data_IF_762795491047
#
_entry.id   IF_762795491047
#
_cell.length_a   1.000
_cell.length_b   1.000
_cell.length_c   1.000
_cell.angle_alpha   90.00
_cell.angle_beta   90.00
_cell.angle_gamma   90.00
#
_symmetry.space_group_name_H-M   'P 1'
#
loop_
_entity.id
_entity.type
_entity.pdbx_description
1 polymer ?
#
# COMPACT_ATOMS: atom_id res chain seq x y z
N UNK A 1 -30.92 6.69 4.74
CA UNK A 1 -29.75 6.55 4.25
C UNK A 1 -29.77 6.25 2.74
N UNK A 2 -30.24 5.45 1.71
CA UNK A 2 -30.87 5.96 0.18
C UNK A 2 -30.93 7.24 -0.23
N UNK A 3 -32.14 8.07 0.45
CA UNK A 3 -31.47 9.77 -0.07
C UNK A 3 -30.55 10.18 0.01
N UNK A 4 -29.54 10.26 1.61
CA UNK A 4 -28.50 10.76 1.88
C UNK A 4 -27.46 10.36 0.88
N UNK A 5 -27.37 9.03 0.26
CA UNK A 5 -26.10 8.55 -0.41
C UNK A 5 -26.64 9.08 -1.67
N UNK A 6 -28.11 9.30 -2.37
CA UNK A 6 -28.56 10.13 -3.57
C UNK A 6 -27.70 11.34 -3.72
N UNK A 7 -28.01 12.12 -2.68
CA UNK A 7 -28.07 13.56 -2.43
C UNK A 7 -26.59 13.80 -2.48
N UNK A 8 -25.51 12.76 -1.92
CA UNK A 8 -23.91 12.87 -1.43
C UNK A 8 -23.55 12.58 -2.85
N UNK A 9 -23.50 11.63 -3.97
CA UNK A 9 -23.49 11.26 -5.11
C UNK A 9 -23.99 12.52 -6.09
N UNK A 10 -24.72 13.47 -6.04
CA UNK A 10 -24.36 14.27 -6.27
C UNK A 10 -23.43 15.89 -6.90
N UNK A 11 -23.24 15.61 -5.15
CA UNK A 11 -22.30 16.58 -4.57
C UNK A 11 -20.94 16.34 -4.66
N UNK A 12 -20.48 15.31 -5.04
CA UNK A 12 -18.98 14.22 -4.95
C UNK A 12 -18.51 13.42 -5.99
N UNK A 13 -17.51 12.59 -5.38
CA UNK A 13 -17.31 11.09 -5.75
C UNK A 13 -16.88 10.50 -4.54
N UNK A 14 -16.08 9.38 -4.60
CA UNK A 14 -15.56 8.75 -4.10
C UNK A 14 -16.34 8.23 -2.49
N UNK A 15 -18.23 8.37 -2.88
CA UNK A 15 -18.51 8.31 -1.65
C UNK A 15 -18.98 6.50 -1.23
N UNK A 16 -17.97 6.67 0.31
CA UNK A 16 -18.19 5.40 1.01
C UNK A 16 -19.32 5.69 2.45
N UNK A 17 -20.25 4.63 2.74
CA UNK A 17 -21.48 4.83 3.85
C UNK A 17 -21.28 3.94 4.20
N UNK A 18 -20.68 3.37 5.87
CA UNK A 18 -20.89 2.28 6.16
C UNK A 18 -21.93 2.36 7.88
N UNK A 19 -22.58 1.59 8.24
CA UNK A 19 -23.41 1.97 9.22
C UNK A 19 -23.06 0.77 10.49
N UNK A 20 -22.74 1.31 11.83
CA UNK A 20 -22.85 0.06 12.42
C UNK A 20 -23.71 0.78 14.03
N UNK A 21 -24.01 -0.15 14.54
CA UNK A 21 -24.26 0.56 16.36
C UNK A 21 -24.75 1.60 16.24
N UNK A 22 -25.78 2.02 15.33
CA UNK A 22 -26.27 3.70 15.71
C UNK A 22 -25.31 4.77 14.68
N UNK A 23 -24.14 4.28 14.16
CA UNK A 23 -23.82 5.21 13.76
C UNK A 23 -23.38 5.04 11.97
N UNK A 24 -23.19 5.93 11.85
CA UNK A 24 -22.79 6.37 9.86
C UNK A 24 -21.35 6.90 9.44
N UNK A 25 -20.40 6.24 9.29
CA UNK A 25 -19.36 6.58 8.76
C UNK A 25 -19.35 6.96 7.15
N UNK A 26 -19.38 8.24 6.83
CA UNK A 26 -18.90 8.48 5.82
C UNK A 26 -18.28 9.31 5.39
N UNK A 27 -17.71 8.93 3.67
CA UNK A 27 -16.50 9.59 3.43
C UNK A 27 -16.79 9.76 2.06
N UNK A 28 -16.46 10.88 1.43
CA UNK A 28 -16.96 11.87 0.26
C UNK A 28 -15.88 12.62 -0.25
N UNK A 29 -15.74 12.92 -1.12
CA UNK A 29 -14.34 13.54 -2.08
C UNK A 29 -15.52 14.88 -2.72
N UNK A 30 -15.65 15.92 -2.26
CA UNK A 30 -16.54 17.10 -2.80
C UNK A 30 -15.78 18.17 -2.90
N UNK A 31 -15.96 19.38 -3.34
CA UNK A 31 -15.61 20.41 -3.59
C UNK A 31 -16.48 21.55 -2.86
N UNK A 32 -17.65 21.08 -1.98
CA UNK A 32 -18.41 21.63 -0.98
C UNK A 32 -18.51 21.27 -0.03
N UNK A 33 -17.32 21.13 0.94
CA UNK A 33 -17.46 20.29 2.05
C UNK A 33 -18.17 20.97 3.45
N UNK A 34 -18.01 22.47 3.61
CA UNK A 34 -19.06 23.09 4.19
C UNK A 34 -20.43 22.52 4.15
N UNK A 35 -21.11 22.70 2.70
CA UNK A 35 -22.52 22.48 2.37
C UNK A 35 -22.63 20.79 2.68
N UNK A 36 -22.29 20.16 2.59
CA UNK A 36 -22.03 18.57 2.58
C UNK A 36 -22.15 18.48 3.94
N UNK A 37 -21.81 19.01 4.75
CA UNK A 37 -21.56 18.95 6.28
C UNK A 37 -23.01 19.67 6.64
N UNK A 38 -23.38 20.91 6.81
CA UNK A 38 -24.43 21.27 6.72
C UNK A 38 -26.06 20.09 6.70
N UNK A 39 -25.49 19.76 5.21
CA UNK A 39 -26.62 18.62 4.54
C UNK A 39 -26.84 17.40 5.43
N UNK A 40 -25.73 17.06 6.12
CA UNK A 40 -26.11 16.14 6.89
C UNK A 40 -26.05 16.14 8.37
N UNK A 41 -25.42 17.50 8.81
CA UNK A 41 -26.34 17.84 10.16
C UNK A 41 -27.50 17.72 10.10
N UNK A 42 -28.13 18.19 9.30
CA UNK A 42 -30.22 17.85 8.89
C UNK A 42 -30.50 16.50 9.46
N UNK A 43 -29.81 15.88 9.41
CA UNK A 43 -30.27 13.94 10.29
C UNK A 43 -29.89 13.76 11.50
N UNK A 44 -28.79 14.03 11.74
CA UNK A 44 -27.67 13.89 12.66
C UNK A 44 -26.24 14.38 13.41
N UNK A 45 -26.53 14.56 14.61
CA UNK A 45 -25.45 15.12 15.32
C UNK A 45 -24.13 14.41 14.48
N UNK A 46 -23.07 15.44 13.90
CA UNK A 46 -21.73 15.23 13.43
C UNK A 46 -20.94 14.25 14.79
N UNK A 47 -20.48 13.80 15.17
CA UNK A 47 -19.32 13.13 16.55
C UNK A 47 -18.26 13.62 16.71
N UNK A 48 -17.88 13.36 15.34
CA UNK A 48 -15.97 13.51 14.47
C UNK A 48 -16.63 13.95 13.03
N UNK A 49 -15.77 15.09 12.63
CA UNK A 49 -15.57 15.39 11.12
C UNK A 49 -14.11 15.77 11.25
N UNK A 50 -13.46 14.91 10.02
CA UNK A 50 -12.17 15.48 9.30
C UNK A 50 -12.63 16.07 7.95
N UNK A 51 -11.92 17.30 7.20
CA UNK A 51 -11.61 17.70 6.06
C UNK A 51 -10.75 17.86 5.96
N UNK A 52 -10.32 17.49 4.66
CA UNK A 52 -8.84 17.45 4.59
C UNK A 52 -8.87 18.31 2.98
N UNK A 53 -8.15 18.68 2.42
CA UNK A 53 -8.15 20.07 1.13
C UNK A 53 -7.32 19.40 0.68
N UNK A 54 -7.64 18.71 -0.50
CA UNK A 54 -6.83 17.41 -1.20
C UNK A 54 -6.26 18.21 -2.41
N UNK A 55 -6.38 19.45 -2.81
CA UNK A 55 -5.86 20.26 -3.63
C UNK A 55 -4.79 21.30 -2.65
N UNK A 56 -5.04 21.57 -1.73
CA UNK A 56 -4.03 22.04 -0.95
C UNK A 56 -2.72 21.39 -0.62
N UNK A 57 -2.99 19.76 -0.10
CA UNK A 57 -1.80 18.89 0.05
C UNK A 57 -1.13 18.22 -1.40
N UNK A 58 -2.36 18.06 -2.66
CA UNK A 58 -1.15 18.41 -3.81
C UNK A 58 -0.51 18.72 -4.16
N UNK A 59 -0.50 20.76 -3.57
CA UNK A 59 0.03 21.50 -3.83
C UNK A 59 1.28 21.75 -3.24
N UNK A 60 1.21 21.50 -1.53
CA UNK A 60 2.14 21.46 -0.42
C UNK A 60 3.11 20.21 -1.19
N UNK A 61 2.92 19.39 -1.68
CA UNK A 61 3.76 18.51 -2.30
C UNK A 61 4.53 18.94 -3.57
N UNK A 62 3.87 19.82 -4.36
CA UNK A 62 4.65 20.62 -5.79
C UNK A 62 4.85 22.28 -5.03
N UNK A 63 5.19 22.32 -4.22
CA UNK A 63 6.03 23.42 -3.69
C UNK A 63 7.36 23.17 -3.06
N UNK A 64 7.37 22.04 -2.90
CA UNK A 64 9.01 21.23 -2.29
C UNK A 64 10.20 21.84 -3.33
N UNK A 65 11.36 21.93 -2.83
CA UNK A 65 12.71 22.73 -3.99
C UNK A 65 12.29 21.70 -5.18
N UNK A 66 12.10 22.49 -5.91
CA UNK A 66 12.41 22.15 -7.43
C UNK A 66 13.73 21.77 -7.06
N UNK A 67 13.81 20.08 -7.32
CA UNK A 67 14.87 19.35 -8.34
C UNK A 67 14.37 19.51 -9.31
N UNK A 68 15.15 19.77 -10.02
CA UNK A 68 15.01 20.01 -11.65
C UNK A 68 15.21 18.55 -12.21
N UNK A 69 13.75 17.97 -12.62
CA UNK A 69 14.23 16.96 -13.50
C UNK A 69 13.10 15.92 -12.60
N UNK A 70 12.04 16.28 -12.41
CA UNK A 70 10.74 15.59 -11.89
C UNK A 70 9.82 15.54 -13.04
N UNK A 71 9.38 14.59 -13.70
CA UNK A 71 8.13 14.59 -14.54
C UNK A 71 7.42 14.23 -13.75
N UNK A 72 5.94 15.37 -13.49
CA UNK A 72 4.73 14.26 -12.39
C UNK A 72 4.28 13.26 -13.54
N UNK A 73 4.66 12.38 -12.65
CA UNK A 73 4.12 10.66 -13.20
C UNK A 73 2.51 11.12 -12.66
N UNK A 74 2.16 10.92 -14.33
CA UNK A 74 0.76 10.61 -13.93
C UNK A 74 0.70 9.07 -13.62
N UNK A 75 -0.29 8.13 -12.67
CA UNK A 75 -0.63 6.76 -12.73
C UNK A 75 -0.15 6.02 -14.08
N UNK A 76 1.08 5.57 -14.64
CA UNK A 76 1.12 5.20 -15.37
C UNK A 76 0.60 3.46 -15.46
N UNK A 77 -0.18 3.17 -15.90
CA UNK A 77 0.01 1.76 -15.54
C UNK A 77 0.51 1.07 -16.54
N UNK A 78 1.95 0.28 -16.69
CA UNK A 78 2.52 0.00 -17.40
C UNK A 78 1.78 -1.64 -17.72
N UNK A 79 1.38 -2.00 -18.89
CA UNK A 79 0.78 -3.34 -19.78
C UNK A 79 1.64 -4.11 -20.52
N UNK A 80 2.56 -4.37 -19.83
CA UNK A 80 3.78 -5.37 -20.37
C UNK A 80 3.19 -6.45 -20.70
N UNK A 81 3.10 -7.50 -21.47
CA UNK A 81 2.69 -9.08 -21.42
C UNK A 81 1.47 -8.79 -21.74
N UNK A 82 0.10 -8.25 -21.73
CA UNK A 82 -0.93 -8.45 -21.72
C UNK A 82 -1.56 -8.50 -23.30
N UNK A 83 -0.69 -8.75 -24.10
CA UNK A 83 -0.87 -8.65 -25.86
C UNK A 83 -0.61 -10.28 -26.01
N UNK A 84 -0.05 -11.29 -25.03
CA UNK A 84 0.28 -12.56 -25.56
C UNK A 84 -1.25 -13.00 -25.41
N UNK A 85 -2.22 -14.20 -26.22
CA UNK A 85 -3.68 -14.86 -26.21
C UNK A 85 -3.60 -15.67 -25.57
N UNK A 86 -1.77 -16.11 -24.87
CA UNK A 86 -2.00 -17.14 -23.72
C UNK A 86 -1.90 -16.49 -22.21
N UNK A 87 -2.07 -15.82 -21.83
CA UNK A 87 -2.00 -15.47 -20.28
C UNK A 87 -3.79 -15.73 -20.08
N UNK A 88 -3.44 -16.52 -19.45
CA UNK A 88 -5.03 -17.20 -18.77
C UNK A 88 -5.48 -16.24 -17.82
N UNK A 89 -4.02 -16.26 -16.76
CA UNK A 89 -4.58 -15.23 -15.12
C UNK A 89 -3.26 -14.13 -15.42
N UNK A 90 -4.31 -12.87 -15.51
CA UNK A 90 -3.18 -11.66 -14.96
C UNK A 90 -3.17 -11.12 -13.73
N UNK A 91 -1.79 -10.57 -13.19
CA UNK A 91 -1.58 -10.12 -12.08
C UNK A 91 -1.45 -8.68 -12.17
N UNK A 92 -1.63 -7.74 -11.28
CA UNK A 92 -2.07 -6.48 -11.20
C UNK A 92 -1.74 -6.23 -9.93
N UNK A 93 -0.74 -5.49 -9.92
CA UNK A 93 0.05 -5.03 -8.81
C UNK A 93 0.02 -3.61 -8.19
N UNK A 94 -0.44 -2.96 -7.57
CA UNK A 94 -0.22 -1.28 -7.02
C UNK A 94 0.94 -1.73 -6.77
N UNK A 95 1.87 -0.40 -7.22
CA UNK A 95 3.75 -0.78 -6.75
C UNK A 95 4.05 0.89 -5.82
N UNK A 96 4.67 0.89 -4.70
CA UNK A 96 5.13 1.46 -4.19
C UNK A 96 6.14 2.47 -4.69
N UNK A 97 6.95 1.79 -6.10
CA UNK A 97 8.06 2.57 -5.93
C UNK A 97 8.80 2.05 -7.25
N UNK A 98 10.11 2.42 -8.05
CA UNK A 98 10.45 1.91 -9.57
C UNK A 98 11.35 0.87 -9.33
N UNK A 99 11.74 0.55 -7.72
CA UNK A 99 12.17 -0.52 -7.56
C UNK A 99 11.50 -2.23 -7.27
N UNK A 100 10.50 -1.63 -6.75
CA UNK A 100 9.13 -2.48 -6.90
C UNK A 100 8.69 -3.03 -8.29
N UNK A 101 8.54 -1.88 -9.17
CA UNK A 101 8.28 -2.14 -10.34
C UNK A 101 8.99 -3.28 -11.08
N UNK A 102 10.08 -3.21 -10.64
CA UNK A 102 11.46 -4.15 -11.21
C UNK A 102 11.23 -5.70 -11.14
N UNK A 103 10.88 -6.00 -9.56
CA UNK A 103 10.66 -7.08 -9.03
C UNK A 103 9.32 -7.48 -9.14
N UNK A 104 8.57 -7.04 -9.38
CA UNK A 104 6.96 -7.32 -9.51
C UNK A 104 6.91 -7.81 -11.41
N UNK A 105 7.52 -7.09 -12.47
CA UNK A 105 7.99 -7.92 -13.38
C UNK A 105 8.61 -8.69 -13.74
N UNK A 106 9.40 -9.25 -12.98
CA UNK A 106 10.27 -10.22 -12.98
C UNK A 106 9.49 -11.47 -12.13
N UNK A 107 9.19 -11.18 -11.06
CA UNK A 107 8.01 -11.98 -10.72
C UNK A 107 6.57 -12.48 -11.52
N UNK A 108 6.82 -12.07 -12.26
CA UNK A 108 5.13 -12.29 -14.28
C UNK A 108 4.34 -11.75 -13.56
N UNK A 109 4.17 -10.17 -12.68
CA UNK A 109 3.47 -9.27 -12.66
C UNK A 109 3.25 -8.41 -14.32
N UNK A 110 2.13 -8.46 -15.01
CA UNK A 110 1.77 -8.30 -16.66
C UNK A 110 1.26 -6.57 -16.09
N UNK A 111 0.47 -6.48 -15.47
CA UNK A 111 0.21 -5.15 -14.69
C UNK A 111 0.37 -4.26 -13.96
N UNK A 112 1.48 -2.96 -13.43
CA UNK A 112 1.59 -2.55 -12.35
C UNK A 112 0.56 -0.94 -12.66
N UNK A 113 0.44 -0.55 -11.27
CA UNK A 113 -0.40 0.05 -11.25
C UNK A 113 0.05 1.57 -10.05
N UNK A 114 1.24 2.07 -11.00
CA UNK A 114 1.26 3.44 -9.50
C UNK A 114 0.97 3.36 -8.55
N UNK A 115 1.40 3.64 -7.50
CA UNK A 115 0.73 3.94 -6.05
C UNK A 115 0.40 5.49 -6.35
N UNK A 116 1.33 5.96 -7.18
CA UNK A 116 1.14 7.63 -6.83
C UNK A 116 1.90 8.60 -5.35
N UNK A 117 2.30 9.75 -5.03
CA UNK A 117 2.22 10.20 -4.00
C UNK A 117 1.83 9.87 -2.90
N UNK A 118 0.50 9.47 -3.36
CA UNK A 118 -0.55 9.28 -1.74
C UNK A 118 -0.72 7.84 -1.94
N UNK A 119 0.17 7.08 -2.27
CA UNK A 119 -0.18 5.43 -2.58
C UNK A 119 -1.85 5.46 -2.51
N UNK A 120 -2.16 5.72 -3.26
CA UNK A 120 -4.00 5.66 -3.63
C UNK A 120 -4.45 6.46 -5.12
N UNK A 121 -3.78 5.28 -5.77
CA UNK A 121 -4.72 5.07 -7.74
C UNK A 121 -6.17 5.60 -7.60
N UNK A 122 -6.75 6.12 -8.59
CA UNK A 122 -7.91 5.97 -8.75
C UNK A 122 -8.54 4.58 -9.40
N UNK A 123 -9.95 4.42 -9.23
CA UNK A 123 -10.41 3.12 -10.05
C UNK A 123 -10.33 3.15 -10.97
N UNK A 124 -10.35 3.99 -12.04
CA UNK A 124 -9.71 3.77 -13.61
C UNK A 124 -8.53 3.29 -13.74
N UNK A 125 -7.55 3.68 -12.64
CA UNK A 125 -6.10 2.77 -12.97
C UNK A 125 -6.07 1.80 -12.71
N UNK A 126 -7.54 0.87 -12.25
CA UNK A 126 -7.50 -1.32 -12.73
C UNK A 126 -8.22 -0.78 -13.99
N UNK A 127 -9.00 0.11 -13.73
CA UNK A 127 -10.55 -0.65 -15.31
C UNK A 127 -9.48 -0.90 -16.26
N UNK A 128 -8.54 0.72 -16.43
CA UNK A 128 -8.25 0.92 -18.26
C UNK A 128 -7.18 -0.05 -17.92
N UNK A 129 -6.33 -0.70 -18.07
CA UNK A 129 -5.60 -1.49 -18.13
C UNK A 129 -5.90 -2.95 -18.04
N UNK A 130 -7.02 -3.38 -17.20
CA UNK A 130 -7.47 -4.60 -17.11
C UNK A 130 -8.47 -4.83 -18.46
N UNK A 131 -9.57 -3.62 -18.98
CA UNK A 131 -10.36 -3.56 -20.27
C UNK A 131 -9.18 -4.42 -21.37
N UNK A 132 -7.92 -3.59 -21.26
CA UNK A 132 -7.42 -3.48 -22.83
C UNK A 132 -6.56 -4.40 -22.46
N UNK A 133 -6.50 -5.90 -21.39
CA UNK A 133 -5.74 -6.83 -21.32
C UNK A 133 -6.28 -7.82 -21.94
N UNK A 134 -5.89 -8.85 -22.89
CA UNK A 134 -6.47 -10.09 -23.18
C UNK A 134 -6.61 -11.17 -22.38
N UNK A 135 -6.30 -11.64 -21.25
CA UNK A 135 -6.04 -11.90 -20.22
C UNK A 135 -8.07 -12.29 -19.46
N UNK A 136 -7.63 -13.61 -19.49
CA UNK A 136 -9.41 -14.34 -18.87
C UNK A 136 -10.00 -14.05 -17.70
N UNK A 137 -8.52 -13.96 -17.12
CA UNK A 137 -9.19 -13.57 -15.23
C UNK A 137 -7.67 -13.13 -14.71
N UNK A 138 -8.20 -11.76 -13.59
CA UNK A 138 -6.90 -11.18 -13.47
C UNK A 138 -7.39 -11.40 -11.37
N UNK A 139 -5.93 -11.46 -10.68
CA UNK A 139 -5.69 -11.11 -9.84
C UNK A 139 -5.03 -9.53 -8.82
N UNK A 140 -5.59 -8.57 -8.88
CA UNK A 140 -5.09 -8.01 -7.73
C UNK A 140 -4.28 -8.06 -6.65
N UNK A 141 -3.25 -7.08 -6.57
CA UNK A 141 -2.48 -7.09 -5.33
C UNK A 141 -2.39 -5.82 -4.58
N UNK A 142 -3.72 -5.08 -3.78
CA UNK A 142 -3.49 -3.78 -3.75
C UNK A 142 -2.64 -3.28 -3.04
N UNK A 143 -1.67 -3.99 -1.86
CA UNK A 143 -0.89 -3.65 -1.49
C UNK A 143 -0.50 -2.57 -0.50
N UNK A 144 -2.19 -1.90 -0.54
CA UNK A 144 -1.91 -1.55 0.81
C UNK A 144 -3.71 -1.20 1.31
N UNK A 145 -3.72 -1.33 2.62
CA UNK A 145 -5.21 -1.49 3.18
C UNK A 145 -6.53 -0.46 2.81
N UNK A 146 -5.85 0.57 2.31
CA UNK A 146 -6.91 1.84 1.93
C UNK A 146 -7.37 1.46 0.66
N UNK A 147 -6.62 0.47 -0.10
CA UNK A 147 -6.30 0.58 -1.73
C UNK A 147 -7.58 -0.33 -2.09
N UNK A 148 -7.58 -1.58 -0.32
CA UNK A 148 -8.46 -2.73 -1.15
C UNK A 148 -10.04 -2.49 -1.22
N UNK A 149 -10.82 -1.36 -0.55
CA UNK A 149 -12.04 -1.33 -0.89
C UNK A 149 -11.93 -0.58 -2.71
N UNK A 150 -11.28 0.21 -2.67
CA UNK A 150 -11.12 0.89 -4.18
C UNK A 150 -10.96 -0.43 -5.24
N UNK A 151 -10.08 -1.55 -4.90
CA UNK A 151 -9.73 -2.32 -5.86
C UNK A 151 -11.04 -3.08 -6.31
N UNK A 152 -11.73 -3.54 -5.09
CA UNK A 152 -12.79 -4.14 -4.97
C UNK A 152 -13.53 -3.76 -5.93
N UNK A 153 -14.26 -2.48 -5.76
CA UNK A 153 -15.48 -1.15 -6.04
C UNK A 153 -14.62 -1.59 -7.99
N UNK A 154 -13.53 -0.96 -8.17
CA UNK A 154 -13.11 -1.43 -9.81
C UNK A 154 -13.44 -2.88 -10.08
N UNK A 155 -13.02 -4.19 -9.60
CA UNK A 155 -13.40 -5.35 -10.04
C UNK A 155 -14.97 -5.07 -10.10
N UNK A 156 -15.83 -4.66 -9.48
CA UNK A 156 -17.50 -5.23 -9.32
C UNK A 156 -17.73 -4.40 -10.56
N UNK A 157 -17.03 -3.33 -11.16
CA UNK A 157 -17.47 -2.52 -12.49
C UNK A 157 -16.44 -3.44 -13.62
N UNK A 158 -15.67 -3.97 -13.58
CA UNK A 158 -15.31 -5.34 -14.80
C UNK A 158 -16.51 -6.52 -15.11
N UNK A 159 -16.65 -6.95 -16.21
CA UNK A 159 -17.21 -7.82 -16.82
C UNK A 159 -16.35 -9.37 -16.82
N UNK A 160 -14.90 -9.00 -16.61
CA UNK A 160 -13.94 -10.00 -16.68
C UNK A 160 -14.07 -10.73 -15.07
N UNK A 161 -13.52 -11.81 -14.92
CA UNK A 161 -13.02 -12.61 -13.55
C UNK A 161 -11.81 -11.94 -12.85
N UNK A 162 -12.22 -10.83 -11.75
CA UNK A 162 -11.58 -10.09 -10.89
C UNK A 162 -11.79 -10.21 -9.92
N UNK A 163 -10.36 -11.09 -9.41
CA UNK A 163 -10.22 -11.20 -7.99
C UNK A 163 -9.44 -10.04 -7.07
N UNK A 164 -9.45 -10.03 -5.86
CA UNK A 164 -8.47 -9.03 -5.33
C UNK A 164 -8.42 -9.26 -3.92
N UNK A 165 -7.33 -9.48 -3.71
CA UNK A 165 -6.42 -10.24 -2.29
C UNK A 165 -6.18 -9.41 -1.63
N UNK A 166 -6.21 -9.34 -0.21
CA UNK A 166 -6.13 -9.18 1.00
C UNK A 166 -4.16 -8.62 1.10
N UNK A 167 -3.72 -8.43 0.18
CA UNK A 167 -2.26 -7.51 0.34
C UNK A 167 -2.12 -5.95 0.87
N UNK A 168 -1.74 -6.10 2.20
CA UNK A 168 -1.98 -4.50 2.47
C UNK A 168 -0.35 -3.73 2.91
N UNK A 169 1.31 -4.87 2.33
CA UNK A 169 1.94 -4.78 2.04
C UNK A 169 2.65 -4.90 0.40
N UNK A 170 3.58 -4.51 -0.24
CA UNK A 170 4.44 -4.98 -0.88
C UNK A 170 4.87 -6.08 -1.16
N UNK A 171 5.56 -6.18 -0.12
CA UNK A 171 6.41 -7.06 0.53
C UNK A 171 5.32 -8.33 0.39
N UNK A 172 3.85 -8.22 0.78
CA UNK A 172 3.33 -9.69 1.14
C UNK A 172 2.78 -10.26 -0.77
N UNK A 173 2.95 -8.87 -1.63
CA UNK A 173 2.81 -9.41 -3.18
C UNK A 173 4.01 -9.99 -3.83
N UNK A 174 5.19 -9.82 -2.84
CA UNK A 174 6.33 -10.35 -3.54
C UNK A 174 6.29 -12.11 -2.99
N UNK A 175 6.29 -12.19 -1.66
CA UNK A 175 5.69 -13.53 -1.04
C UNK A 175 4.82 -14.71 -2.17
N UNK A 176 3.47 -13.64 -2.47
CA UNK A 176 2.69 -14.72 -3.20
C UNK A 176 2.99 -15.03 -4.43
N UNK A 177 3.53 -13.98 -5.25
CA UNK A 177 3.84 -13.95 -6.55
C UNK A 177 4.88 -14.84 -6.67
N UNK A 178 5.95 -15.10 -6.00
CA UNK A 178 6.96 -16.69 -5.60
C UNK A 178 6.16 -17.48 -5.51
N UNK A 179 5.12 -17.56 -4.58
CA UNK A 179 4.66 -19.17 -4.40
C UNK A 179 3.44 -19.06 -5.55
N UNK A 180 3.23 -18.16 -6.49
CA UNK A 180 2.29 -18.52 -7.34
C UNK A 180 3.48 -19.08 -8.93
N UNK A 181 4.48 -18.58 -8.77
CA UNK A 181 5.62 -18.64 -10.23
C UNK A 181 5.93 -20.16 -10.02
N UNK A 182 5.33 -21.24 -8.90
CA UNK A 182 5.53 -22.74 -8.93
C UNK A 182 3.70 -23.24 -8.82
N UNK A 183 2.72 -22.45 -9.24
CA UNK A 183 1.62 -22.89 -9.71
C UNK A 183 1.22 -23.73 -10.39
N UNK A 184 0.86 -24.63 -10.81
CA UNK A 184 0.32 -25.38 -11.57
C UNK A 184 -0.88 -24.66 -12.56
N UNK A 185 -1.41 -25.72 -13.37
CA UNK A 185 -2.74 -24.95 -14.44
C UNK A 185 -4.00 -25.27 -13.78
N UNK A 186 -3.75 -26.32 -12.58
CA UNK A 186 -5.19 -26.73 -11.92
C UNK A 186 -5.48 -25.84 -10.33
N UNK A 187 -4.06 -25.36 -10.19
CA UNK A 187 -4.58 -24.94 -8.36
C UNK A 187 -5.00 -23.77 -8.01
N UNK A 188 -5.19 -23.67 -7.12
CA UNK A 188 -6.18 -22.62 -6.25
C UNK A 188 -5.26 -21.44 -5.94
N UNK A 189 -4.90 -20.71 -7.46
CA UNK A 189 -3.92 -19.23 -7.20
C UNK A 189 -4.38 -18.21 -6.23
N UNK A 190 -5.66 -18.31 -6.06
CA UNK A 190 -6.35 -17.32 -4.94
C UNK A 190 -6.19 -17.98 -3.48
N UNK A 191 -6.08 -18.89 -2.87
CA UNK A 191 -5.59 -19.68 -2.02
C UNK A 191 -4.12 -19.80 -1.87
N UNK A 192 -3.91 -20.28 -2.51
CA UNK A 192 -2.14 -19.99 -2.25
C UNK A 192 -1.90 -18.65 -2.24
N UNK A 193 -1.83 -17.72 -2.75
CA UNK A 193 -1.77 -16.41 -2.15
C UNK A 193 -1.96 -15.53 -1.49
N UNK A 194 -3.33 -16.04 -0.70
CA UNK A 194 -3.57 -15.20 0.60
C UNK A 194 -2.89 -16.39 1.51
N UNK A 195 -2.36 -17.31 1.70
CA UNK A 195 -1.64 -18.42 2.84
C UNK A 195 -0.27 -17.59 2.64
N UNK A 196 0.17 -17.88 0.91
CA UNK A 196 1.60 -16.67 1.27
C UNK A 196 1.39 -15.05 1.73
N UNK A 197 0.23 -14.80 1.52
CA UNK A 197 0.08 -13.00 1.91
C UNK A 197 0.50 -13.36 3.68
N UNK A 198 -0.70 -14.15 4.47
CA UNK A 198 -0.99 -14.28 5.80
C UNK A 198 -0.06 -14.97 6.43
N UNK A 199 0.72 -15.48 5.84
CA UNK A 199 2.13 -16.41 6.63
C UNK A 199 3.67 -15.17 6.74
N UNK A 200 3.66 -14.04 5.58
CA UNK A 200 4.32 -13.00 5.35
C UNK A 200 4.32 -12.08 6.63
N UNK A 201 5.11 -11.86 7.87
CA UNK A 201 5.24 -9.93 8.36
C UNK A 201 6.04 -9.44 7.79
N UNK A 202 5.51 -8.14 7.99
CA UNK A 202 6.08 -6.89 7.31
C UNK A 202 6.33 -6.09 8.51
N UNK A 203 7.88 -4.99 7.67
CA UNK A 203 7.80 -3.84 9.03
C UNK A 203 8.30 -3.09 7.78
N UNK A 204 7.67 -1.61 8.39
CA UNK A 204 8.44 -0.59 7.71
C UNK A 204 8.83 0.82 8.41
N UNK A 205 9.98 1.50 8.41
CA UNK A 205 10.69 2.42 8.97
C UNK A 205 10.12 3.95 8.22
N UNK A 206 9.42 4.90 8.90
CA UNK A 206 8.90 6.00 8.78
C UNK A 206 9.50 7.25 9.74
N UNK A 207 9.19 8.31 8.99
CA UNK A 207 9.37 9.73 9.84
C UNK A 207 7.72 10.24 10.42
N UNK A 208 7.92 10.76 11.73
CA UNK A 208 6.87 11.19 12.50
C UNK A 208 6.92 12.76 12.09
N UNK A 209 5.94 13.08 10.93
CA UNK A 209 5.49 14.63 10.94
C UNK A 209 5.04 15.44 11.87
N UNK A 210 4.71 14.68 12.73
CA UNK A 210 4.05 15.87 13.77
C UNK A 210 4.17 15.27 15.30
N UNK A 211 4.11 16.04 16.50
CA UNK A 211 4.25 15.20 17.54
C UNK A 211 3.14 14.38 17.72
N UNK A 212 2.65 13.48 18.35
CA UNK A 212 1.49 12.27 18.71
C UNK A 212 1.24 11.84 19.69
N UNK A 213 0.26 11.05 20.23
CA UNK A 213 0.19 9.65 21.11
C UNK A 213 0.49 8.37 20.09
N UNK A 214 0.66 7.32 19.76
CA UNK A 214 0.44 6.52 19.27
C UNK A 214 0.56 5.12 19.67
N UNK A 215 -0.30 4.75 19.97
CA UNK A 215 -0.59 3.17 20.86
C UNK A 215 0.23 3.47 22.32
N UNK A 216 -0.06 4.38 22.99
CA UNK A 216 0.36 4.77 24.27
C UNK A 216 1.79 5.24 24.47
N UNK A 217 2.56 5.18 23.19
CA UNK A 217 4.27 5.95 22.58
C UNK A 217 3.95 7.63 22.78
N UNK A 218 4.72 8.13 23.20
CA UNK A 218 4.90 9.56 22.43
C UNK A 218 6.24 9.66 21.10
N UNK A 219 5.18 10.57 20.10
CA UNK A 219 6.17 10.00 19.78
C UNK A 219 6.63 11.76 19.18
N UNK A 220 7.81 12.01 18.50
CA UNK A 220 8.33 13.43 18.22
C UNK A 220 8.49 13.50 16.65
N UNK A 221 7.95 14.74 16.61
CA UNK A 221 8.35 15.16 14.90
C UNK A 221 9.69 14.75 15.05
N UNK A 222 9.71 14.34 13.66
CA UNK A 222 11.35 13.77 13.26
C UNK A 222 11.58 12.48 13.76
N UNK A 223 10.90 11.70 14.57
CA UNK A 223 11.11 10.48 15.10
C UNK A 223 10.74 9.33 13.94
N UNK A 224 12.10 8.46 13.92
CA UNK A 224 11.81 7.37 13.56
C UNK A 224 10.95 6.31 14.11
N UNK A 225 9.71 5.70 13.28
CA UNK A 225 8.33 4.97 13.87
C UNK A 225 9.09 3.93 13.10
N UNK A 226 9.13 2.53 13.70
CA UNK A 226 8.73 1.34 13.41
C UNK A 226 7.69 0.58 13.72
N UNK A 227 7.18 0.71 12.27
CA UNK A 227 5.86 -0.25 12.02
C UNK A 227 5.94 -1.61 12.02
N UNK A 228 5.57 -2.46 12.56
CA UNK A 228 5.44 -4.36 12.56
C UNK A 228 4.06 -5.01 12.48
N UNK A 229 3.44 -4.79 10.93
CA UNK A 229 2.09 -5.44 11.09
C UNK A 229 1.17 -4.55 10.96
N UNK A 230 1.73 -3.67 10.72
CA UNK A 230 0.64 -2.52 10.82
C UNK A 230 0.89 -1.13 12.45
N UNK A 231 1.26 -2.10 13.31
CA UNK A 231 1.43 -1.66 14.42
C UNK A 231 3.00 -0.79 15.18
N UNK A 232 2.89 0.29 15.61
CA UNK A 232 3.93 0.67 16.40
C UNK A 232 4.39 -0.05 17.42
N UNK A 233 5.72 -0.10 16.74
CA UNK A 233 6.79 -1.84 17.92
C UNK A 233 7.84 -0.66 18.58
N UNK A 234 8.44 0.19 17.79
CA UNK A 234 9.98 1.16 18.56
C UNK A 234 9.73 2.49 18.09
N UNK A 235 10.83 3.15 18.53
CA UNK A 235 11.05 4.43 17.94
C UNK A 235 12.47 4.79 18.24
N UNK A 236 13.26 5.88 17.45
CA UNK A 236 14.19 5.96 17.61
C UNK A 236 14.46 7.56 16.83
N UNK A 237 15.70 7.90 16.87
CA UNK A 237 16.32 9.26 16.37
C UNK A 237 17.00 9.09 15.37
N UNK A 238 16.73 7.74 14.78
CA UNK A 238 17.56 7.06 13.45
C UNK A 238 16.69 5.98 12.95
N UNK A 239 17.07 5.14 11.85
CA UNK A 239 16.62 4.69 11.56
C UNK A 239 16.68 2.86 12.09
N UNK A 240 18.30 3.34 12.38
CA UNK A 240 19.19 2.34 12.90
C UNK A 240 18.50 2.11 14.02
N UNK A 241 18.21 3.03 15.00
CA UNK A 241 17.79 2.94 16.21
C UNK A 241 16.48 2.43 16.18
N UNK A 242 15.71 2.85 15.48
CA UNK A 242 14.02 2.01 15.33
C UNK A 242 14.04 0.77 14.95
N UNK A 243 15.19 0.27 14.19
CA UNK A 243 15.26 -1.03 14.11
C UNK A 243 15.62 -2.21 15.17
N UNK A 244 16.28 -1.77 15.80
CA UNK A 244 17.08 -2.75 16.70
C UNK A 244 15.84 -3.23 17.70
N UNK A 245 14.28 -2.81 17.95
CA UNK A 245 13.02 -3.23 18.23
C UNK A 245 12.50 -3.76 17.23
N UNK A 246 12.93 -4.32 16.10
CA UNK A 246 12.38 -5.61 15.86
C UNK A 246 12.45 -7.08 15.63
N UNK A 247 13.54 -7.22 16.84
CA UNK A 247 13.38 -8.48 17.60
C UNK A 247 12.87 -8.33 18.65
N UNK A 248 12.12 -7.27 19.12
CA UNK A 248 11.22 -7.29 20.26
C UNK A 248 10.01 -7.23 19.85
N UNK A 249 9.41 -7.21 18.58
CA UNK A 249 7.92 -7.31 17.83
C UNK A 249 7.32 -8.37 18.30
N UNK A 250 5.97 -8.58 17.84
CA UNK A 250 5.52 -9.72 18.05
C UNK A 250 5.12 -11.12 17.27
N UNK A 251 6.42 -10.79 16.18
CA UNK A 251 6.58 -11.88 14.98
C UNK A 251 7.09 -13.02 15.47
N UNK A 252 6.41 -14.41 15.15
CA UNK A 252 6.55 -15.67 15.30
C UNK A 252 8.17 -16.11 15.07
N UNK A 253 9.12 -15.67 15.66
CA UNK A 253 10.45 -15.76 14.81
C UNK A 253 11.07 -17.66 14.79
N UNK A 254 10.52 -18.24 15.45
CA UNK A 254 10.68 -19.70 15.39
C UNK A 254 10.32 -20.43 13.94
N UNK A 255 9.91 -19.95 13.16
CA UNK A 255 9.75 -20.72 12.04
C UNK A 255 10.55 -19.79 10.89
N UNK A 256 10.78 -18.73 11.06
CA UNK A 256 11.55 -17.60 10.06
C UNK A 256 13.07 -17.85 9.67
N UNK A 257 13.10 -17.83 8.68
CA UNK A 257 14.32 -18.01 7.68
C UNK A 257 15.10 -17.01 6.83
N UNK A 258 14.32 -15.67 6.94
CA UNK A 258 14.40 -14.96 6.10
C UNK A 258 13.82 -13.04 6.00
N UNK A 259 15.23 -12.35 6.20
CA UNK A 259 14.39 -10.76 6.44
C UNK A 259 14.64 -10.39 4.86
N UNK A 260 14.07 -9.78 4.13
CA UNK A 260 13.93 -9.03 3.03
C UNK A 260 14.10 -7.77 3.51
N UNK A 261 14.77 -6.65 3.12
CA UNK A 261 14.91 -5.02 3.52
C UNK A 261 15.14 -4.52 1.71
N UNK A 262 14.05 -3.75 1.98
CA UNK A 262 14.09 -2.78 0.73
C UNK A 262 13.88 -1.12 0.75
N UNK A 263 15.35 -0.80 0.38
CA UNK A 263 15.69 0.80 0.87
C UNK A 263 14.56 2.03 0.05
N UNK A 264 14.21 2.87 0.62
CA UNK A 264 13.80 3.98 -0.27
C UNK A 264 14.26 4.77 -1.19
N UNK A 265 13.90 5.73 -1.35
CA UNK A 265 13.99 6.53 -2.58
C UNK A 265 14.80 7.78 -2.10
N UNK A 266 14.52 8.45 -0.30
CA UNK A 266 15.35 9.30 0.21
C UNK A 266 16.27 8.81 1.12
N UNK A 267 16.36 7.43 1.43
CA UNK A 267 16.94 6.78 2.65
C UNK A 267 18.46 6.99 1.56
N UNK A 268 19.65 7.17 1.79
CA UNK A 268 21.10 6.87 0.99
C UNK A 268 21.73 5.35 1.03
N UNK A 269 22.21 5.33 0.44
CA UNK A 269 23.14 3.76 -0.04
C UNK A 269 23.99 3.24 1.28
N UNK A 270 24.61 3.98 1.27
CA UNK A 270 25.71 3.87 2.31
C UNK A 270 25.03 3.40 4.02
N UNK A 271 24.22 4.63 4.64
CA UNK A 271 23.55 4.39 5.56
C UNK A 271 22.85 2.97 5.47
N UNK A 272 22.56 2.21 4.34
CA UNK A 272 21.41 1.46 4.32
C UNK A 272 22.25 0.01 4.03
N UNK A 273 23.79 0.30 3.77
CA UNK A 273 24.61 -0.94 3.40
C UNK A 273 25.22 -1.54 5.30
N UNK A 274 25.04 -0.21 5.62
CA UNK A 274 25.85 -0.66 7.30
C UNK A 274 24.48 -1.00 8.00
N UNK A 275 23.23 -0.46 7.89
CA UNK A 275 21.83 -0.80 8.46
C UNK A 275 22.10 -2.38 7.79
N UNK A 276 22.21 -3.35 6.91
CA UNK A 276 22.00 -4.61 6.03
C UNK A 276 23.13 -5.50 7.41
N UNK A 277 24.29 -4.46 7.35
CA UNK A 277 25.11 -5.22 8.65
C UNK A 277 24.75 -5.42 9.80
N UNK A 278 24.10 -4.36 10.35
CA UNK A 278 23.57 -4.45 11.41
C UNK A 278 22.95 -5.84 11.50
N UNK A 279 21.54 -5.86 10.82
CA UNK A 279 20.53 -6.69 10.85
C UNK A 279 21.18 -8.41 10.78
N UNK A 280 22.11 -8.08 10.32
CA UNK A 280 22.70 -9.45 10.19
C UNK A 280 23.82 -9.82 11.24
N UNK A 281 24.05 -9.08 11.86
CA UNK A 281 24.95 -9.37 13.47
C UNK A 281 23.87 -9.41 14.30
N UNK A 282 22.63 -8.86 14.34
CA UNK A 282 21.29 -9.06 15.03
C UNK A 282 20.48 -10.38 15.11
N UNK A 283 20.57 -11.07 13.84
CA UNK A 283 19.70 -11.88 13.32
C UNK A 283 20.47 -12.95 12.67
N UNK A 284 21.17 -13.53 13.95
CA UNK A 284 22.42 -14.35 12.92
C UNK A 284 21.74 -15.69 12.40
N UNK A 285 20.62 -16.48 12.62
CA UNK A 285 20.21 -17.48 12.29
C UNK A 285 19.19 -16.86 11.11
N UNK A 286 18.73 -15.78 10.83
CA UNK A 286 18.27 -15.82 9.07
C UNK A 286 19.05 -15.36 8.50
N UNK A 287 18.74 -15.79 7.18
CA UNK A 287 19.16 -14.95 5.66
C UNK A 287 18.85 -13.44 5.98
N UNK A 288 19.79 -12.32 5.14
CA UNK A 288 19.13 -10.96 4.87
C UNK A 288 19.57 -10.60 3.74
N UNK A 289 18.21 -10.40 2.97
CA UNK A 289 18.88 -10.03 1.86
C UNK A 289 17.68 -9.10 1.75
N UNK A 290 18.88 -8.05 0.33
CA UNK A 290 18.99 -6.46 0.64
C UNK A 290 18.46 -6.02 -0.80
N UNK A 291 17.79 -5.25 -1.17
CA UNK A 291 16.91 -4.68 -2.43
C UNK A 291 16.71 -2.89 -2.58
N UNK A 292 17.00 -2.41 -3.43
CA UNK A 292 16.68 -1.49 -3.70
C UNK A 292 14.78 -1.25 -4.05
N UNK A 293 13.97 -0.63 -3.14
CA UNK A 293 12.84 -0.75 -2.99
C UNK A 293 12.52 1.03 -4.17
N UNK A 294 12.94 1.78 -4.00
CA UNK A 294 12.32 3.63 -4.38
C UNK A 294 10.72 4.05 -3.91
N UNK A 295 10.41 3.32 -2.90
CA UNK A 295 9.32 3.91 -2.02
C UNK A 295 9.68 4.82 -1.64
N UNK A 296 8.36 6.15 -1.99
CA UNK A 296 8.31 7.27 -1.16
C UNK A 296 7.94 7.05 0.86
N UNK A 297 7.92 8.14 1.16
CA UNK A 297 7.81 8.09 2.78
C UNK A 297 7.90 7.12 3.94
N UNK A 298 9.00 5.95 3.14
CA UNK A 298 8.98 4.70 4.65
C UNK A 298 10.57 4.60 3.76
N UNK A 299 11.35 4.99 4.82
CA UNK A 299 13.33 5.15 4.72
C UNK A 299 13.39 3.63 4.20
N UNK A 300 12.70 2.77 4.61
CA UNK A 300 13.08 1.03 5.01
C UNK A 300 11.73 0.54 4.99
N UNK A 301 11.69 -0.29 4.09
CA UNK A 301 10.26 -1.30 4.17
C UNK A 301 10.92 -2.92 4.67
N UNK A 302 10.25 -3.92 4.62
CA UNK A 302 10.61 -5.05 4.64
C UNK A 302 10.19 -6.48 5.33
N UNK A 303 10.20 -7.66 4.69
CA UNK A 303 9.57 -9.30 5.30
C UNK A 303 10.22 -9.79 6.16
N UNK A 304 9.16 -10.66 6.88
CA UNK A 304 10.15 -11.39 7.78
C UNK A 304 9.26 -12.70 7.63
N UNK A 305 10.18 -13.70 6.68
CA UNK A 305 9.25 -14.60 5.73
C UNK A 305 10.11 -16.24 6.59
#
# INVERSE_FOLDING_TARGET
ETEIRAKLTERGDSLVMASAGGLTKIHVHTNEPYDTIKYLMQFAPIREGRIEDMQYQANEYAAGPAIDGGSSMKPIASTEGCSDDNVQCAYVVVSPGPGFDEIFRKLGAQIIVGGGDTMNPPTEAFIDPIKACNARSFIIFPNNKNIIMAAKQAAGLIEKDVQVLNARHPVQAIAALVQLASCGPDDDRVTLANQAIDATDFFAVTRATKDATVSGMLVHEGDCMLLVNDKLVGLGHSVEEALVHLSESPVAWVDKSLISVYRGVEYAEAPFDALVENLTKQFTDLEIQSYYGGQAFYDVVGSVE
#
